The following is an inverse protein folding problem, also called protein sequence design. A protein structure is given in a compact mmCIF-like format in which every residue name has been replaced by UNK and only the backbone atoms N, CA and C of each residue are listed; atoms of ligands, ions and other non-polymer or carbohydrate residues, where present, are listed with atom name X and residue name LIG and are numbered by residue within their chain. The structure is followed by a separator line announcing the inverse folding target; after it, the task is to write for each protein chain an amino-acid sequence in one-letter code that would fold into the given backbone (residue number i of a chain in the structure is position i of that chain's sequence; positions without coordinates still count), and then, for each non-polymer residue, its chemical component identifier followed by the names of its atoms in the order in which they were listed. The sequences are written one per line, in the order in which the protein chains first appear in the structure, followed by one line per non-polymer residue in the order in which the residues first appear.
data_IF_261780672578
#
_entry.id   IF_261780672578
#
_cell.length_a   1.000
_cell.length_b   1.000
_cell.length_c   1.000
_cell.angle_alpha   90.00
_cell.angle_beta   90.00
_cell.angle_gamma   90.00
#
_symmetry.space_group_name_H-M   'P 1'
#
loop_
_entity.id
_entity.type
_entity.pdbx_description
1 polymer ?
#
# COMPACT_ATOMS: atom_id res chain seq x y z
N UNK A 1 -1.06 -8.29 -16.05
CA UNK A 1 -1.80 -7.31 -15.40
C UNK A 1 -1.07 -5.78 -15.46
N UNK A 2 -2.82 -5.09 -15.61
CA UNK A 2 -2.06 -3.65 -15.74
C UNK A 2 -2.57 -2.84 -14.58
N UNK A 3 -2.27 -3.19 -13.80
CA UNK A 3 -2.23 -2.28 -12.36
C UNK A 3 -0.97 -1.11 -12.11
N UNK A 4 -1.14 0.00 -11.81
CA UNK A 4 -0.37 0.85 -11.30
C UNK A 4 -0.29 1.04 -9.76
N UNK A 5 1.23 0.52 -8.96
CA UNK A 5 1.30 0.65 -7.95
C UNK A 5 2.20 2.15 -7.74
N UNK A 6 1.65 2.90 -7.05
CA UNK A 6 2.08 4.12 -6.09
C UNK A 6 2.46 4.61 -4.57
N UNK A 7 3.29 5.34 -4.30
CA UNK A 7 3.08 5.50 -2.88
C UNK A 7 2.55 7.00 -2.77
N UNK A 8 1.48 7.41 -1.98
CA UNK A 8 0.76 8.61 -1.39
C UNK A 8 0.91 9.07 -0.60
N UNK A 9 0.81 10.41 -0.16
CA UNK A 9 0.78 11.32 0.88
C UNK A 9 1.95 10.67 2.24
N UNK A 10 3.37 10.61 1.27
CA UNK A 10 4.37 10.69 2.03
C UNK A 10 4.77 11.59 3.23
N UNK A 11 4.69 11.20 4.51
CA UNK A 11 4.81 11.82 5.33
C UNK A 11 5.88 10.98 6.75
N UNK A 12 6.43 12.24 7.10
CA UNK A 12 7.37 11.74 8.47
C UNK A 12 6.31 12.24 9.80
N UNK A 13 6.09 10.98 10.05
CA UNK A 13 5.53 11.36 11.62
C UNK A 13 6.19 11.46 13.14
N UNK A 14 6.66 11.82 14.26
CA UNK A 14 7.12 11.42 14.96
C UNK A 14 5.94 11.70 16.56
N UNK A 15 6.37 10.74 16.83
CA UNK A 15 5.58 10.37 18.41
C UNK A 15 6.55 10.61 19.64
N UNK A 16 6.55 11.57 20.52
CA UNK A 16 7.20 11.48 21.70
C UNK A 16 6.41 10.53 22.57
N UNK A 17 7.56 10.43 23.57
CA UNK A 17 7.53 9.39 24.52
C UNK A 17 7.22 10.18 25.57
N UNK A 18 5.70 9.81 26.39
CA UNK A 18 5.06 10.65 27.49
C UNK A 18 4.79 9.11 28.32
N UNK A 19 5.16 9.40 29.51
CA UNK A 19 5.40 8.53 30.57
C UNK A 19 3.50 8.15 31.07
N UNK A 20 3.25 7.09 31.39
CA UNK A 20 2.07 6.78 31.71
C UNK A 20 1.73 7.18 33.05
N UNK A 21 0.66 8.05 33.21
CA UNK A 21 -0.10 8.29 34.83
C UNK A 21 0.10 9.87 35.36
N UNK A 22 -0.86 10.58 34.48
CA UNK A 22 -1.09 11.79 34.59
C UNK A 22 -2.12 12.02 34.46
N UNK A 23 -2.59 13.59 35.41
CA UNK A 23 -3.62 14.78 35.08
C UNK A 23 -3.51 15.21 33.60
N UNK A 24 -4.87 15.50 33.18
CA UNK A 24 -5.35 16.32 31.73
C UNK A 24 -4.09 18.25 32.15
N UNK A 25 -3.73 18.37 32.95
CA UNK A 25 -3.10 19.37 33.23
C UNK A 25 -1.50 19.21 32.75
N UNK A 26 -1.22 18.16 33.20
CA UNK A 26 0.41 17.59 33.06
C UNK A 26 0.78 17.06 31.58
N UNK A 27 -0.43 16.52 30.69
CA UNK A 27 -0.82 15.76 29.70
C UNK A 27 -0.30 17.22 28.58
N UNK A 28 -1.05 18.56 29.08
CA UNK A 28 -0.17 19.54 28.18
C UNK A 28 0.46 20.02 28.75
N UNK A 29 1.13 19.91 29.41
CA UNK A 29 2.49 20.38 30.43
C UNK A 29 3.51 19.71 29.54
N UNK A 30 3.38 17.98 29.18
CA UNK A 30 4.52 17.19 28.44
C UNK A 30 4.53 17.48 27.00
N UNK A 31 2.99 18.03 26.35
CA UNK A 31 3.13 17.92 25.29
C UNK A 31 3.45 19.61 24.37
N UNK A 32 3.55 20.55 25.41
CA UNK A 32 4.16 21.69 25.42
C UNK A 32 5.96 21.64 25.40
N UNK A 33 6.31 20.93 26.24
CA UNK A 33 7.95 20.11 26.64
C UNK A 33 8.21 19.48 25.03
N UNK A 34 7.51 18.23 24.44
CA UNK A 34 7.22 17.73 23.75
C UNK A 34 7.54 18.64 22.28
N UNK A 35 6.81 19.44 22.44
CA UNK A 35 6.70 20.76 21.18
C UNK A 35 8.07 21.33 21.14
N UNK A 36 8.78 21.80 22.17
CA UNK A 36 10.19 22.90 22.62
C UNK A 36 10.96 21.76 22.33
N UNK A 37 11.03 19.94 22.51
CA UNK A 37 11.96 19.32 21.95
C UNK A 37 12.11 18.52 20.68
N UNK A 38 10.64 18.56 20.12
CA UNK A 38 10.63 18.16 18.24
C UNK A 38 11.48 19.52 18.12
N UNK A 39 11.03 20.93 18.40
CA UNK A 39 11.77 22.46 17.83
C UNK A 39 13.57 22.21 18.09
N UNK A 40 13.68 21.30 19.06
CA UNK A 40 15.45 21.45 19.22
C UNK A 40 16.06 20.34 19.08
N UNK A 41 15.39 18.76 18.47
CA UNK A 41 16.46 17.86 18.41
C UNK A 41 15.57 17.15 17.53
N UNK A 42 15.88 16.84 16.10
CA UNK A 42 15.57 15.85 15.79
C UNK A 42 16.53 14.93 15.76
N UNK A 43 16.45 14.61 17.01
CA UNK A 43 17.79 13.13 17.56
C UNK A 43 17.59 12.26 18.12
N UNK A 44 16.07 12.43 19.17
CA UNK A 44 15.98 11.23 20.35
C UNK A 44 14.19 10.89 20.08
N UNK A 45 13.81 11.07 18.50
CA UNK A 45 12.00 10.97 18.33
C UNK A 45 12.14 9.43 17.67
N UNK A 46 11.24 8.93 17.55
CA UNK A 46 10.93 7.63 17.04
C UNK A 46 10.23 8.06 15.55
N UNK A 47 11.40 8.17 14.72
CA UNK A 47 10.50 8.86 13.64
C UNK A 47 10.20 7.75 12.22
N UNK A 48 9.42 7.70 11.89
CA UNK A 48 8.78 6.47 11.25
C UNK A 48 8.23 7.17 9.71
N UNK A 49 8.79 6.98 8.03
CA UNK A 49 8.42 7.15 6.98
C UNK A 49 7.15 6.32 6.74
N UNK A 50 5.78 7.12 7.30
CA UNK A 50 4.00 6.59 6.66
C UNK A 50 3.82 7.10 5.03
N UNK A 51 3.62 6.07 4.50
CA UNK A 51 2.48 6.63 3.25
C UNK A 51 1.62 5.80 2.97
N UNK A 52 0.37 6.31 1.84
CA UNK A 52 -0.39 5.37 1.53
C UNK A 52 -0.20 4.68 0.35
N UNK A 53 -0.17 3.28 -0.02
CA UNK A 53 -0.29 2.55 -0.88
C UNK A 53 -2.05 2.84 -1.75
N UNK A 54 -1.34 3.00 -3.17
CA UNK A 54 -2.35 3.65 -3.92
C UNK A 54 -2.69 2.43 -5.03
N UNK A 55 -3.49 1.79 -5.25
CA UNK A 55 -3.72 0.55 -6.75
C UNK A 55 -4.34 1.48 -7.64
N UNK A 56 -4.13 1.54 -8.90
CA UNK A 56 -4.82 2.09 -10.03
C UNK A 56 -4.65 1.20 -11.07
N UNK A 57 -5.66 1.29 -11.65
CA UNK A 57 -6.42 0.60 -13.14
C UNK A 57 -5.27 1.52 -14.20
N UNK A 58 -4.26 0.80 -14.58
CA UNK A 58 -3.46 1.59 -16.00
C UNK A 58 -4.79 2.02 -17.04
N UNK A 59 -5.68 1.22 -17.03
CA UNK A 59 -6.75 1.80 -18.45
C UNK A 59 -7.84 2.69 -17.87
N UNK A 60 -7.94 3.06 -16.79
CA UNK A 60 -9.21 3.69 -16.32
C UNK A 60 -9.02 5.29 -15.18
N UNK A 61 -7.70 4.63 -14.97
CA UNK A 61 -7.24 5.30 -13.77
C UNK A 61 -7.88 5.92 -12.28
N UNK A 62 -9.17 4.99 -12.20
CA UNK A 62 -9.57 4.41 -10.82
C UNK A 62 -8.75 3.81 -10.29
N UNK A 63 -9.35 3.48 -8.66
CA UNK A 63 -8.88 2.56 -8.00
C UNK A 63 -9.07 1.30 -8.11
N UNK A 64 -8.04 0.41 -8.37
CA UNK A 64 -7.81 -0.94 -8.74
C UNK A 64 -8.59 -1.62 -7.30
N UNK A 65 -9.75 -2.67 -8.14
CA UNK A 65 -10.99 -3.63 -7.43
C UNK A 65 -10.66 -4.91 -7.87
N UNK A 66 -10.75 -5.98 -7.35
CA UNK A 66 -10.59 -7.28 -8.01
C UNK A 66 -11.78 -7.83 -6.47
N UNK A 67 -12.40 -9.11 -7.51
CA UNK A 67 -13.35 -10.16 -6.91
C UNK A 67 -12.05 -10.87 -6.21
N UNK A 68 -13.13 -11.93 -5.68
CA UNK A 68 -12.48 -13.58 -5.29
C UNK A 68 -11.47 -14.43 -5.56
N UNK A 69 -12.07 -14.26 -6.97
CA UNK A 69 -10.93 -15.14 -7.60
C UNK A 69 -9.50 -14.03 -8.79
N UNK A 70 -9.41 -12.57 -8.50
CA UNK A 70 -8.51 -11.69 -8.66
C UNK A 70 -8.69 -11.15 -10.00
N UNK A 71 -10.22 -11.37 -10.11
CA UNK A 71 -10.19 -10.72 -11.40
C UNK A 71 -10.87 -8.97 -11.44
N UNK A 72 -9.84 -8.24 -12.37
CA UNK A 72 -9.93 -6.69 -12.18
C UNK A 72 -11.52 -6.61 -12.55
N UNK A 73 -12.58 -5.53 -11.75
CA UNK A 73 -14.34 -5.39 -12.07
C UNK A 73 -13.81 -3.72 -11.67
N UNK A 74 -12.76 -2.95 -12.27
CA UNK A 74 -12.69 -1.34 -12.39
C UNK A 74 -12.77 -1.12 -13.78
N UNK A 75 -13.09 -1.76 -15.28
CA UNK A 75 -13.11 -1.42 -16.41
C UNK A 75 -13.12 -2.20 -17.43
N UNK A 76 -13.97 -2.75 -18.48
CA UNK A 76 -14.43 -3.85 -18.95
C UNK A 76 -12.71 -3.77 -19.91
N UNK A 77 -11.60 -2.58 -20.19
CA UNK A 77 -10.16 -2.70 -20.57
C UNK A 77 -9.86 -3.24 -19.50
N UNK A 78 -9.47 -3.85 -18.29
CA UNK A 78 -8.62 -4.66 -17.30
C UNK A 78 -9.40 -5.76 -16.94
N UNK A 79 -10.54 -5.65 -17.38
CA UNK A 79 -11.00 -7.66 -17.54
C UNK A 79 -10.91 -7.94 -18.67
N UNK A 80 -10.59 -7.52 -20.20
CA UNK A 80 -10.40 -8.33 -21.23
C UNK A 80 -8.76 -8.49 -21.36
N UNK A 81 -8.03 -7.95 -20.74
CA UNK A 81 -6.45 -7.84 -20.80
C UNK A 81 -6.41 -9.13 -19.64
N UNK A 82 -7.09 -9.90 -18.43
CA UNK A 82 -6.82 -10.53 -17.76
C UNK A 82 -7.14 -11.37 -18.45
N UNK A 83 -8.61 -11.85 -19.28
CA UNK A 83 -9.22 -12.30 -19.90
C UNK A 83 -8.26 -13.02 -21.10
N UNK A 84 -7.53 -12.43 -21.75
CA UNK A 84 -6.73 -12.60 -23.16
C UNK A 84 -5.04 -13.45 -22.08
N UNK A 85 -4.90 -12.53 -20.90
CA UNK A 85 -3.27 -13.22 -20.17
C UNK A 85 -3.88 -14.77 -19.31
N UNK A 86 -5.28 -14.97 -19.09
CA UNK A 86 -5.38 -16.16 -18.68
C UNK A 86 -5.65 -17.38 -19.51
N UNK A 87 -5.88 -16.86 -21.07
CA UNK A 87 -6.19 -17.90 -21.97
C UNK A 87 -4.88 -18.36 -22.65
N UNK A 88 -3.95 -16.75 -22.18
CA UNK A 88 -2.68 -17.44 -22.95
C UNK A 88 -2.09 -18.67 -21.96
N UNK A 89 -1.61 -18.20 -20.99
CA UNK A 89 -1.41 -19.18 -19.76
C UNK A 89 -1.72 -20.51 -19.42
N UNK A 90 -3.38 -20.98 -20.02
CA UNK A 90 -3.72 -22.26 -20.15
C UNK A 90 -3.32 -22.87 -21.79
N UNK A 91 -3.49 -21.60 -22.29
CA UNK A 91 -2.61 -22.82 -24.06
C UNK A 91 -1.00 -23.01 -23.52
N UNK A 92 -0.32 -22.34 -22.82
CA UNK A 92 1.27 -22.53 -22.69
C UNK A 92 1.21 -23.73 -21.77
N UNK A 93 0.36 -24.23 -20.56
CA UNK A 93 0.47 -25.22 -19.54
C UNK A 93 -0.34 -26.55 -20.06
N UNK A 94 -1.13 -25.78 -21.40
CA UNK A 94 -1.77 -27.09 -22.23
C UNK A 94 -0.96 -27.89 -22.94
N UNK A 95 0.25 -27.40 -23.73
CA UNK A 95 1.20 -27.81 -24.54
C UNK A 95 2.35 -28.63 -23.99
N UNK A 96 2.50 -28.75 -22.49
CA UNK A 96 3.98 -29.37 -21.99
C UNK A 96 3.00 -30.82 -21.52
N UNK A 97 2.04 -31.17 -21.79
CA UNK A 97 1.60 -32.76 -21.67
C UNK A 97 1.97 -33.74 -22.80
N UNK A 98 2.17 -33.36 -23.67
CA UNK A 98 2.57 -33.72 -25.32
C UNK A 98 3.87 -34.46 -25.22
N UNK A 99 4.52 -34.54 -24.48
CA UNK A 99 6.03 -35.37 -24.93
C UNK A 99 7.08 -35.91 -23.88
N UNK A 100 6.23 -37.25 -23.69
CA UNK A 100 7.02 -37.85 -22.64
C UNK A 100 6.41 -39.54 -23.33
N UNK A 101 6.43 -40.06 -23.91
CA UNK A 101 6.40 -41.63 -24.23
C UNK A 101 7.71 -41.72 -25.47
N UNK A 102 8.57 -42.47 -24.42
CA UNK A 102 9.51 -43.39 -25.53
C UNK A 102 9.91 -44.84 -24.43
#
# INVERSE_FOLDING_TARGET
MAKIISKEDIRVVVYPVIGYGTTPDKEIEDCKEIQKNIRRHIDAGKIELKYSIVERCEFCDYTWEENEKGRPECCDKAVKEWEKEEKEEENENGTNKRGGGK
#
